data_IF_578120964602
#
_entry.id   IF_578120964602
#
_cell.length_a   1.000
_cell.length_b   1.000
_cell.length_c   1.000
_cell.angle_alpha   90.00
_cell.angle_beta   90.00
_cell.angle_gamma   90.00
#
_symmetry.space_group_name_H-M   'P 1'
#
loop_
_entity.id
_entity.type
_entity.pdbx_description
1 polymer ?
#
# COMPACT_ATOMS: atom_id res chain seq x y z
N UNK A 1 -19.86 -17.86 49.38
CA UNK A 1 -19.02 -16.76 49.31
C UNK A 1 -18.19 -16.63 48.76
N UNK A 2 -17.94 -18.43 47.69
CA UNK A 2 -16.69 -18.29 46.50
C UNK A 2 -17.37 -18.03 45.44
N UNK A 3 -18.50 -17.22 45.27
CA UNK A 3 -18.80 -16.95 43.93
C UNK A 3 -18.59 -15.89 43.35
N UNK A 4 -18.45 -14.65 44.34
CA UNK A 4 -18.32 -12.94 43.88
C UNK A 4 -17.24 -13.08 42.83
N UNK A 5 -16.03 -13.57 43.88
CA UNK A 5 -14.39 -13.34 43.35
C UNK A 5 -14.10 -13.40 41.71
N UNK A 6 -15.00 -14.33 41.06
CA UNK A 6 -14.42 -14.30 39.60
C UNK A 6 -15.33 -13.84 38.52
N UNK A 7 -16.32 -13.16 39.08
CA UNK A 7 -17.25 -12.08 38.26
C UNK A 7 -16.82 -11.01 38.06
N UNK A 8 -15.74 -10.64 39.09
CA UNK A 8 -15.46 -9.41 39.42
C UNK A 8 -13.82 -9.30 38.87
N UNK A 9 -13.06 -10.56 38.53
CA UNK A 9 -12.08 -10.57 37.74
C UNK A 9 -12.45 -10.39 36.12
N UNK A 10 -13.44 -11.18 35.68
CA UNK A 10 -13.26 -11.12 34.44
C UNK A 10 -14.18 -9.33 34.10
N UNK A 11 -15.46 -8.74 34.94
CA UNK A 11 -14.97 -7.17 34.61
C UNK A 11 -14.20 -6.46 34.80
N UNK A 12 -13.16 -7.21 35.16
CA UNK A 12 -12.25 -5.86 35.75
C UNK A 12 -11.05 -5.99 34.08
N UNK A 13 -10.66 -7.59 33.78
CA UNK A 13 -10.08 -7.74 32.42
C UNK A 13 -10.86 -7.12 31.52
N UNK A 14 -12.19 -7.10 31.08
CA UNK A 14 -12.93 -6.26 30.09
C UNK A 14 -13.04 -5.23 30.08
N UNK A 15 -12.36 -4.60 31.44
CA UNK A 15 -12.63 -2.88 31.53
C UNK A 15 -11.46 -2.10 31.05
N UNK A 16 -10.59 -3.44 30.38
CA UNK A 16 -8.96 -2.74 29.57
C UNK A 16 -8.88 -3.11 27.93
N UNK A 17 -9.86 -3.94 27.64
CA UNK A 17 -9.75 -4.43 26.40
C UNK A 17 -9.85 -3.46 25.36
N UNK A 18 -9.03 -2.83 24.84
CA UNK A 18 -9.87 -1.08 24.05
C UNK A 18 -10.66 -2.26 22.75
N UNK A 19 -11.67 -1.94 22.62
CA UNK A 19 -12.30 -2.52 21.27
C UNK A 19 -12.18 -2.63 20.22
N UNK A 20 -11.27 -3.21 18.89
CA UNK A 20 -11.42 -3.17 17.86
C UNK A 20 -12.03 -2.35 17.04
N UNK A 21 -13.10 -1.46 16.95
CA UNK A 21 -13.83 -0.45 16.41
C UNK A 21 -13.08 0.77 16.95
N UNK A 22 -12.21 0.75 17.90
CA UNK A 22 -11.29 1.95 18.82
C UNK A 22 -9.98 2.02 18.27
N UNK A 23 -9.41 0.68 17.82
CA UNK A 23 -7.69 0.97 17.63
C UNK A 23 -7.68 1.27 16.32
N UNK A 24 -7.61 3.09 16.06
CA UNK A 24 -7.22 3.18 14.77
C UNK A 24 -6.25 2.95 14.53
N UNK A 25 -6.14 2.90 13.10
CA UNK A 25 -4.82 2.13 12.23
C UNK A 25 -4.63 3.59 11.19
N UNK A 26 -3.23 4.42 10.99
CA UNK A 26 -3.48 4.79 10.20
C UNK A 26 -2.22 4.25 8.99
N UNK A 27 -2.86 4.16 7.76
CA UNK A 27 -1.69 3.64 6.65
C UNK A 27 -1.11 5.10 5.62
N UNK A 28 0.02 4.97 6.17
CA UNK A 28 0.61 5.62 4.84
C UNK A 28 0.89 5.43 3.80
N UNK A 29 0.55 5.71 2.66
CA UNK A 29 0.33 5.15 1.68
C UNK A 29 -0.68 4.62 0.99
N UNK A 30 -1.13 4.18 -0.16
CA UNK A 30 -2.20 3.37 -1.20
C UNK A 30 -1.83 2.85 -2.08
N UNK A 31 -0.81 2.42 -2.18
CA UNK A 31 -0.30 1.54 -3.36
C UNK A 31 -0.84 0.14 -3.54
N UNK A 32 -0.31 -0.57 -4.80
CA UNK A 32 -0.61 -1.75 -4.69
C UNK A 32 -0.32 -2.66 -3.42
N UNK A 33 0.42 -2.36 -2.85
CA UNK A 33 1.12 -3.49 -1.44
C UNK A 33 0.21 -2.94 -0.48
N UNK A 34 0.37 -1.61 -0.33
CA UNK A 34 -0.32 -1.07 0.63
C UNK A 34 -2.25 -1.54 0.79
N UNK A 35 -2.69 -1.72 -0.51
CA UNK A 35 -3.93 -2.23 -0.34
C UNK A 35 -4.11 -3.31 -0.14
N UNK A 36 -3.34 -4.06 0.22
CA UNK A 36 -3.47 -5.34 0.77
C UNK A 36 -3.28 -5.28 2.25
N UNK A 37 -2.58 -4.72 2.90
CA UNK A 37 -2.68 -4.19 4.24
C UNK A 37 -4.02 -3.45 4.50
N UNK A 38 -4.29 -2.76 3.73
CA UNK A 38 -5.51 -1.61 4.13
C UNK A 38 -7.30 -2.73 4.37
N UNK A 39 -6.94 -3.61 3.12
CA UNK A 39 -7.67 -4.72 2.82
C UNK A 39 -7.89 -6.04 3.66
N UNK A 40 -6.90 -6.20 5.17
CA UNK A 40 -6.55 -6.88 5.30
C UNK A 40 -7.03 -6.70 7.23
N UNK A 41 -6.37 -4.93 7.42
CA UNK A 41 -7.29 -3.89 8.67
C UNK A 41 -8.07 -4.20 8.50
N UNK A 42 -8.83 -3.88 7.38
CA UNK A 42 -10.47 -3.33 7.07
C UNK A 42 -11.76 -4.31 7.39
N UNK A 43 -10.95 -5.22 6.88
CA UNK A 43 -11.76 -7.15 7.05
C UNK A 43 -11.65 -7.53 8.27
N UNK A 44 -10.64 -7.30 9.11
CA UNK A 44 -10.71 -7.31 10.53
C UNK A 44 -11.28 -6.35 11.54
N UNK A 45 -12.22 -5.58 10.79
CA UNK A 45 -13.02 -4.87 11.80
C UNK A 45 -11.93 -3.35 12.43
N UNK A 46 -10.52 -3.53 11.73
CA UNK A 46 -9.87 -1.99 12.32
C UNK A 46 -10.65 -0.80 11.72
N UNK A 47 -10.83 0.26 12.46
CA UNK A 47 -11.09 1.69 11.38
C UNK A 47 -9.17 2.19 11.00
N UNK A 48 -10.08 2.63 9.67
CA UNK A 48 -8.43 2.55 8.86
C UNK A 48 -8.43 3.82 7.90
N UNK A 49 -7.69 4.90 8.28
CA UNK A 49 -7.29 6.01 7.52
C UNK A 49 -5.84 6.19 6.45
N UNK A 50 -6.23 6.52 5.17
CA UNK A 50 -5.08 6.40 4.26
C UNK A 50 -4.62 7.89 4.56
N UNK A 51 -2.71 7.80 4.34
CA UNK A 51 -2.66 9.00 3.74
C UNK A 51 -1.79 9.11 2.72
N UNK A 52 -1.77 9.47 1.87
CA UNK A 52 -1.55 9.41 0.52
C UNK A 52 -1.12 10.95 0.43
N UNK A 53 0.20 11.17 -0.74
CA UNK A 53 0.37 12.44 -1.40
C UNK A 53 -0.44 12.94 -2.51
N UNK A 54 -0.14 13.77 -2.86
CA UNK A 54 -1.54 14.72 -4.07
C UNK A 54 -1.25 13.88 -5.53
N UNK A 55 -0.03 13.53 -5.72
CA UNK A 55 -0.16 12.90 -7.09
C UNK A 55 0.60 11.33 -7.17
N UNK A 56 -0.33 10.36 -6.72
CA UNK A 56 0.62 9.01 -6.73
C UNK A 56 0.86 8.33 -7.30
N UNK A 57 2.13 7.34 -7.64
CA UNK A 57 2.46 7.27 -8.93
C UNK A 57 2.28 5.60 -9.26
N UNK A 58 0.87 4.76 -8.88
CA UNK A 58 0.72 3.68 -8.91
C UNK A 58 0.64 3.34 -10.35
N UNK A 59 1.31 2.12 -10.61
CA UNK A 59 1.62 1.27 -11.78
C UNK A 59 0.47 0.63 -12.17
N UNK A 60 0.21 -0.13 -10.77
CA UNK A 60 -1.01 -1.43 -10.77
C UNK A 60 -2.25 -0.76 -10.42
N UNK A 61 -2.57 0.69 -10.92
CA UNK A 61 -3.96 1.10 -10.62
C UNK A 61 -5.17 0.63 -10.35
N UNK A 62 -5.64 -0.61 -11.13
CA UNK A 62 -6.85 -1.37 -10.97
C UNK A 62 -6.72 -2.32 -9.62
N UNK A 63 -5.89 -1.88 -8.75
CA UNK A 63 -5.51 -2.78 -7.02
C UNK A 63 -5.12 -1.65 -6.28
N UNK A 64 -4.72 -0.29 -6.70
CA UNK A 64 -4.02 0.16 -6.10
C UNK A 64 -5.47 1.60 -5.12
N UNK A 65 -5.50 1.76 -4.03
CA UNK A 65 -6.68 2.96 -3.24
C UNK A 65 -6.27 4.11 -3.71
N UNK A 66 -5.22 4.23 -3.78
CA UNK A 66 -4.29 5.63 -4.00
C UNK A 66 -4.80 6.74 -5.38
N UNK A 67 -5.79 5.87 -5.95
CA UNK A 67 -6.55 6.23 -7.10
C UNK A 67 -7.53 7.01 -6.36
N UNK A 68 -8.25 6.74 -5.51
CA UNK A 68 -9.28 7.56 -4.82
C UNK A 68 -8.39 9.10 -4.89
N UNK A 69 -7.12 9.68 -4.78
CA UNK A 69 -6.74 11.00 -5.05
C UNK A 69 -7.26 11.56 -6.58
N UNK A 70 -7.28 11.17 -7.34
CA UNK A 70 -7.66 11.43 -8.53
C UNK A 70 -9.18 11.67 -8.69
N UNK A 71 -10.16 10.19 -8.97
CA UNK A 71 -10.94 9.74 -9.29
C UNK A 71 -12.49 10.41 -7.86
N UNK A 72 -11.68 10.47 -6.55
CA UNK A 72 -12.73 10.95 -5.54
C UNK A 72 -13.12 9.39 -5.09
N UNK A 73 -12.81 8.49 -5.57
CA UNK A 73 -13.26 7.40 -5.10
C UNK A 73 -12.42 6.04 -5.94
N UNK A 74 -11.88 4.96 -4.76
CA UNK A 74 -11.52 3.86 -6.04
C UNK A 74 -11.90 2.25 -5.05
N UNK A 75 -12.10 1.46 -5.87
CA UNK A 75 -12.64 -0.10 -5.36
C UNK A 75 -11.55 -0.87 -5.63
N UNK A 76 -11.23 -1.97 -5.22
CA UNK A 76 -10.13 -2.94 -5.41
C UNK A 76 -11.18 -3.89 -3.98
N UNK A 77 -11.68 -5.14 -4.85
CA UNK A 77 -12.12 -6.52 -4.86
C UNK A 77 -13.65 -5.61 -3.89
N UNK A 78 -13.50 -5.57 -2.53
CA UNK A 78 -14.33 -5.51 -1.69
C UNK A 78 -14.35 -4.20 -0.51
N UNK A 79 -13.05 -3.61 -1.04
CA UNK A 79 -12.62 -2.50 0.07
C UNK A 79 -13.35 -1.26 -1.17
N UNK A 80 -14.10 -0.35 -0.65
CA UNK A 80 -14.01 0.93 -1.28
C UNK A 80 -13.42 2.14 -0.31
N UNK A 81 -12.43 2.89 -0.83
CA UNK A 81 -11.56 4.25 -0.83
C UNK A 81 -12.56 5.28 -1.30
N UNK A 82 -12.68 6.25 -0.23
CA UNK A 82 -12.91 7.58 -0.15
C UNK A 82 -12.21 8.74 -0.13
N UNK A 83 -11.80 9.88 -1.29
CA UNK A 83 -10.96 10.67 -0.60
C UNK A 83 -12.12 11.72 0.07
N UNK A 84 -11.49 12.20 1.08
CA UNK A 84 -12.04 13.63 2.35
C UNK A 84 -10.76 14.41 2.26
N UNK A 85 -11.45 15.71 2.30
CA UNK A 85 -10.60 16.83 2.65
C UNK A 85 -10.21 16.74 4.07
N UNK A 86 -10.94 16.28 5.36
CA UNK A 86 -10.73 16.86 6.43
C UNK A 86 -10.47 15.52 7.26
N UNK A 87 -10.34 15.39 8.66
CA UNK A 87 -10.45 14.64 9.79
C UNK A 87 -11.51 14.49 10.54
N UNK A 88 -12.93 16.14 10.14
CA UNK A 88 -14.17 15.57 10.76
C UNK A 88 -14.74 14.36 9.35
N UNK A 89 -14.32 14.51 7.95
CA UNK A 89 -14.95 13.96 6.93
C UNK A 89 -14.69 12.57 7.51
N UNK A 90 -13.68 12.02 7.76
CA UNK A 90 -12.84 11.06 7.88
C UNK A 90 -13.42 10.53 9.02
N UNK A 91 -13.86 10.89 10.30
CA UNK A 91 -14.42 10.21 11.43
C UNK A 91 -15.85 9.89 10.87
N UNK A 92 -16.51 11.16 9.94
CA UNK A 92 -17.99 10.30 9.67
C UNK A 92 -18.21 9.13 8.59
N UNK A 93 -16.98 9.22 7.84
CA UNK A 93 -16.59 7.73 6.79
C UNK A 93 -16.64 6.85 7.73
N UNK A 94 -15.59 6.91 8.88
CA UNK A 94 -15.34 5.70 9.74
C UNK A 94 -16.81 5.05 10.62
N UNK A 95 -17.38 5.71 10.92
CA UNK A 95 -18.76 5.65 11.49
C UNK A 95 -19.28 4.88 10.94
N UNK A 96 -19.42 4.82 9.42
CA UNK A 96 -20.58 4.19 8.64
C UNK A 96 -19.94 2.50 8.49
N UNK A 97 -18.54 2.17 8.67
CA UNK A 97 -17.70 0.92 8.89
C UNK A 97 -18.39 0.68 7.09
N UNK A 98 -18.30 1.12 6.14
CA UNK A 98 -18.27 0.54 5.18
C UNK A 98 -17.35 1.26 3.71
N UNK A 99 -16.52 2.34 4.35
CA UNK A 99 -15.55 2.81 3.31
C UNK A 99 -14.62 2.98 4.03
N UNK A 100 -13.00 3.08 3.51
CA UNK A 100 -11.99 3.43 3.86
C UNK A 100 -12.21 4.97 3.65
N UNK A 101 -11.36 6.03 4.30
CA UNK A 101 -11.36 7.44 4.27
C UNK A 101 -10.22 7.40 3.74
N UNK A 102 -9.26 8.45 2.67
CA UNK A 102 -8.17 9.01 1.99
C UNK A 102 -8.08 10.63 2.42
N UNK A 103 -6.80 10.67 3.60
CA UNK A 103 -6.19 12.37 3.60
C UNK A 103 -5.04 12.45 2.17
N UNK A 104 -4.94 13.62 1.34
CA UNK A 104 -3.65 13.86 0.90
C UNK A 104 -3.51 14.69 2.41
N UNK A 105 -2.27 13.74 2.91
CA UNK A 105 -1.42 14.25 3.71
C UNK A 105 -0.04 13.47 3.62
N UNK A 106 0.67 13.90 3.35
CA UNK A 106 1.78 13.12 3.03
C UNK A 106 2.88 13.09 4.43
N UNK A 107 2.37 14.90 5.04
CA UNK A 107 3.33 14.91 5.99
C UNK A 107 2.57 15.06 7.02
N UNK A 108 1.63 14.07 7.50
CA UNK A 108 0.75 13.19 8.66
C UNK A 108 0.36 14.44 9.79
N UNK A 109 0.21 15.66 9.06
CA UNK A 109 -0.22 16.49 9.85
C UNK A 109 -1.68 16.60 10.95
N UNK A 110 -2.27 15.16 10.29
CA UNK A 110 -3.82 14.29 10.70
C UNK A 110 -3.12 14.51 12.69
N UNK A 111 -1.92 14.29 12.22
CA UNK A 111 -1.12 13.57 14.01
C UNK A 111 -1.57 14.67 15.13
N UNK A 112 -1.44 16.05 14.89
CA UNK A 112 -1.74 17.17 15.63
C UNK A 112 -3.34 17.20 16.02
N UNK A 113 -4.38 16.08 15.05
CA UNK A 113 -5.77 16.11 15.85
C UNK A 113 -6.01 15.11 16.05
N UNK A 114 -5.43 13.33 16.34
CA UNK A 114 -5.76 12.60 16.54
C UNK A 114 -4.19 11.66 16.95
N UNK A 115 -4.47 11.08 17.99
CA UNK A 115 -3.21 10.03 18.33
C UNK A 115 -3.79 8.93 17.94
N UNK A 116 -3.11 8.03 16.59
CA UNK A 116 -3.90 6.93 16.20
C UNK A 116 -3.32 5.51 17.16
N UNK A 117 -4.31 4.25 17.29
CA UNK A 117 -3.44 2.93 18.11
C UNK A 117 -2.11 2.56 17.70
N UNK A 118 -2.25 2.45 16.05
CA UNK A 118 -1.29 2.09 15.08
C UNK A 118 -0.75 3.04 13.82
N UNK A 119 0.12 3.27 13.68
CA UNK A 119 0.42 3.48 12.15
C UNK A 119 1.73 2.70 11.72
N UNK A 120 1.28 2.40 10.28
CA UNK A 120 1.74 1.59 9.32
C UNK A 120 2.25 2.49 8.13
N UNK A 121 3.57 2.04 7.59
CA UNK A 121 4.25 2.81 6.96
C UNK A 121 4.26 2.08 5.87
N UNK A 122 3.29 1.93 4.88
CA UNK A 122 3.24 1.37 3.23
C UNK A 122 3.37 2.16 2.22
N UNK A 123 4.52 3.50 2.14
CA UNK A 123 4.53 4.07 1.20
C UNK A 123 5.75 2.82 0.04
N UNK A 124 6.34 2.52 0.86
CA UNK A 124 8.17 1.56 0.13
C UNK A 124 8.45 2.31 -0.68
N UNK A 125 9.02 3.67 -0.33
CA UNK A 125 9.75 4.53 -0.89
C UNK A 125 11.57 3.99 -0.87
N UNK A 126 11.40 2.70 -0.48
CA UNK A 126 13.49 2.31 0.03
C UNK A 126 13.85 3.19 0.85
N UNK A 127 13.19 4.31 1.44
CA UNK A 127 14.19 5.11 2.69
C UNK A 127 12.73 5.54 3.62
N UNK A 128 13.50 5.78 4.69
CA UNK A 128 12.32 6.50 5.93
C UNK A 128 11.85 7.70 5.24
N UNK A 129 10.90 8.52 5.34
CA UNK A 129 10.24 9.84 4.74
C UNK A 129 9.45 10.01 5.88
N UNK A 130 9.96 10.23 7.12
CA UNK A 130 9.93 10.41 8.81
C UNK A 130 9.20 9.78 9.68
N UNK A 131 8.62 8.85 8.91
CA UNK A 131 7.95 7.72 10.00
C UNK A 131 8.89 7.13 11.39
N UNK A 132 8.53 7.62 12.64
CA UNK A 132 9.51 6.80 13.94
C UNK A 132 7.84 6.80 14.54
N UNK A 133 8.34 5.98 15.67
CA UNK A 133 7.47 5.22 16.92
C UNK A 133 6.75 5.70 17.89
N UNK A 134 7.11 7.85 17.78
CA UNK A 134 6.41 8.60 18.38
C UNK A 134 4.81 9.00 17.98
N UNK A 135 4.72 8.47 16.44
CA UNK A 135 3.68 8.86 15.76
C UNK A 135 2.44 7.97 16.58
N UNK A 136 2.37 7.04 16.87
CA UNK A 136 1.55 6.23 17.38
C UNK A 136 2.09 5.32 18.42
N UNK A 137 0.98 4.36 19.10
CA UNK A 137 1.35 3.21 20.13
C UNK A 137 1.89 2.22 19.68
N UNK A 138 1.59 1.70 18.25
CA UNK A 138 2.22 0.80 17.85
C UNK A 138 2.95 1.50 16.43
N UNK A 139 3.79 0.59 15.90
CA UNK A 139 4.69 1.24 14.24
C UNK A 139 5.03 0.41 14.12
N UNK A 140 4.60 0.03 12.37
CA UNK A 140 5.21 -0.78 11.47
C UNK A 140 5.87 -0.18 10.22
N UNK A 141 6.83 -0.64 9.59
CA UNK A 141 6.75 -0.22 8.52
C UNK A 141 7.04 -1.27 7.07
N UNK A 142 6.87 -1.55 5.82
CA UNK A 142 7.04 -2.21 5.03
C UNK A 142 8.58 -2.07 4.74
N UNK A 143 9.14 -3.24 4.57
CA UNK A 143 10.68 -3.41 3.60
C UNK A 143 11.90 -2.51 3.93
N UNK A 144 12.77 -2.06 3.33
CA UNK A 144 13.67 -1.35 2.91
C UNK A 144 13.79 0.06 3.67
N UNK A 145 14.51 0.64 4.06
CA UNK A 145 14.88 2.29 5.01
C UNK A 145 14.09 2.07 6.16
N UNK A 146 13.70 1.16 7.17
CA UNK A 146 13.83 1.34 8.25
C UNK A 146 14.50 0.11 9.20
N UNK A 147 14.29 0.63 10.72
CA UNK A 147 15.72 -0.44 11.41
C UNK A 147 14.55 -0.92 12.37
N UNK A 148 14.08 -1.98 12.37
CA UNK A 148 13.00 -2.25 13.89
C UNK A 148 13.78 -2.01 15.09
N UNK A 149 12.78 -1.71 16.00
CA UNK A 149 13.44 -1.18 17.53
C UNK A 149 13.92 -0.03 17.97
N UNK A 150 14.28 0.86 16.21
CA UNK A 150 14.79 2.32 16.65
C UNK A 150 13.97 3.11 15.87
N UNK A 151 13.56 2.86 14.40
CA UNK A 151 12.67 4.05 13.43
C UNK A 151 11.10 3.90 13.73
N UNK A 152 10.82 2.24 13.58
CA UNK A 152 9.55 1.43 14.31
C UNK A 152 9.89 0.35 14.66
N UNK A 153 8.54 -0.23 15.27
CA UNK A 153 8.50 -1.26 16.38
C UNK A 153 8.59 -2.32 16.17
N UNK A 154 8.02 -2.23 14.53
CA UNK A 154 8.65 -4.41 13.44
C UNK A 154 8.61 -3.24 12.50
N UNK A 155 9.23 -4.10 11.02
CA UNK A 155 9.17 -4.00 10.06
C UNK A 155 8.69 -5.53 9.58
N UNK A 156 8.07 -5.25 8.42
CA UNK A 156 7.50 -6.02 7.49
C UNK A 156 9.04 -6.84 6.16
N UNK A 157 9.20 -7.79 6.19
CA UNK A 157 9.76 -8.35 4.88
C UNK A 157 8.84 -8.30 3.88
N UNK A 158 9.53 -7.06 2.65
CA UNK A 158 9.20 -7.18 1.25
C UNK A 158 9.33 -7.57 0.12
N UNK A 159 10.65 -8.50 0.40
CA UNK A 159 11.66 -8.69 -1.01
C UNK A 159 11.11 -10.43 -0.94
N UNK A 160 10.62 -10.72 -2.34
CA UNK A 160 10.25 -12.14 -2.77
C UNK A 160 11.39 -13.23 -2.04
N UNK A 161 10.92 -14.31 -2.13
CA UNK A 161 11.59 -15.74 -1.50
C UNK A 161 11.05 -15.72 0.33
N UNK A 162 12.12 -17.09 0.45
CA UNK A 162 11.94 -17.59 1.29
C UNK A 162 11.45 -17.04 2.68
N UNK A 163 11.65 -15.21 2.99
CA UNK A 163 11.53 -14.56 3.94
C UNK A 163 10.79 -13.53 3.61
N UNK A 164 9.82 -13.12 2.56
CA UNK A 164 8.50 -12.63 2.38
C UNK A 164 7.52 -12.71 3.75
N UNK A 165 7.44 -11.34 3.53
CA UNK A 165 6.61 -11.70 5.08
C UNK A 165 7.01 -11.60 6.58
N UNK A 166 8.28 -11.85 6.47
CA UNK A 166 9.16 -12.11 7.95
C UNK A 166 8.39 -10.55 9.19
N UNK A 167 8.27 -10.92 10.17
CA UNK A 167 7.87 -10.04 10.60
C UNK A 167 9.70 -9.86 11.73
N UNK A 168 10.25 -8.45 11.54
CA UNK A 168 11.57 -7.87 12.34
C UNK A 168 11.18 -7.45 13.10
N UNK A 169 11.90 -7.52 14.20
CA UNK A 169 12.06 -7.43 15.73
C UNK A 169 13.33 -6.28 15.96
N UNK A 170 14.17 -7.01 15.35
CA UNK A 170 15.34 -5.85 15.20
C UNK A 170 16.10 -5.81 14.31
N UNK A 171 16.49 -4.44 13.59
CA UNK A 171 17.08 -4.15 12.70
C UNK A 171 16.31 -4.29 11.36
N UNK A 172 16.77 -3.72 10.18
CA UNK A 172 16.38 -3.38 8.66
C UNK A 172 15.97 -4.82 7.93
N UNK A 173 15.01 -4.82 7.22
CA UNK A 173 14.67 -5.55 6.08
C UNK A 173 15.89 -5.88 5.09
N UNK A 174 15.58 -7.17 4.10
CA UNK A 174 16.69 -6.91 2.95
C UNK A 174 16.60 -6.15 2.49
N UNK A 175 18.01 -5.03 1.96
CA UNK A 175 18.26 -3.85 1.32
C UNK A 175 17.25 -4.30 -0.29
N UNK A 176 16.67 -3.18 -0.84
CA UNK A 176 16.67 -3.15 -2.20
C UNK A 176 17.63 -3.54 -3.25
N UNK A 177 17.47 -4.91 -4.13
CA UNK A 177 18.20 -5.15 -5.47
C UNK A 177 17.89 -4.51 -6.00
N UNK A 178 16.90 -3.57 -6.50
CA UNK A 178 16.54 -2.91 -7.84
C UNK A 178 16.00 -4.29 -9.25
N UNK A 179 16.38 -5.59 -8.72
CA UNK A 179 16.09 -6.06 -9.47
C UNK A 179 14.75 -6.75 -9.60
N UNK A 180 14.03 -6.64 -10.37
CA UNK A 180 12.46 -7.53 -10.77
C UNK A 180 12.34 -8.99 -10.30
N UNK A 181 11.66 -9.61 -9.63
CA UNK A 181 11.25 -10.88 -9.75
C UNK A 181 10.79 -11.28 -10.92
N UNK A 182 11.67 -12.67 -11.15
CA UNK A 182 11.34 -13.17 -12.35
C UNK A 182 9.89 -14.18 -12.29
N UNK A 183 8.98 -13.76 -13.21
CA UNK A 183 7.69 -14.13 -13.73
C UNK A 183 7.81 -14.64 -15.13
N UNK A 184 7.05 -16.05 -15.39
CA UNK A 184 7.02 -17.23 -16.52
C UNK A 184 8.19 -16.47 -17.30
N UNK A 185 10.08 -16.65 -16.73
CA UNK A 185 11.27 -16.89 -17.02
C UNK A 185 11.58 -14.89 -17.57
N UNK A 186 10.73 -14.32 -17.43
CA UNK A 186 11.54 -12.74 -17.73
C UNK A 186 11.40 -11.96 -16.36
N UNK A 187 12.60 -11.27 -15.86
CA UNK A 187 12.29 -10.25 -15.19
C UNK A 187 12.41 -9.13 -15.30
N UNK A 188 13.90 -8.27 -15.87
CA UNK A 188 13.84 -6.80 -15.94
C UNK A 188 12.93 -5.95 -17.43
N UNK A 189 12.96 -7.34 -17.89
CA UNK A 189 12.04 -7.08 -19.17
C UNK A 189 10.40 -6.57 -19.23
N UNK A 190 9.63 -7.41 -17.83
CA UNK A 190 8.19 -7.39 -17.72
C UNK A 190 8.48 -6.02 -17.35
N UNK A 191 9.45 -4.74 -17.05
CA UNK A 191 9.52 -3.58 -16.26
C UNK A 191 9.83 -2.54 -16.99
N UNK A 192 8.93 -2.02 -17.65
CA UNK A 192 9.03 -0.73 -18.49
C UNK A 192 9.10 0.86 -18.16
N UNK A 193 10.35 1.46 -17.84
CA UNK A 193 10.76 2.60 -17.70
C UNK A 193 10.70 3.46 -18.87
N UNK A 194 9.99 4.97 -18.55
CA UNK A 194 10.58 6.18 -19.62
C UNK A 194 11.24 6.32 -20.09
N UNK A 195 11.36 6.44 -21.41
CA UNK A 195 12.89 7.08 -22.50
C UNK A 195 13.01 8.62 -22.74
N UNK A 196 11.94 9.18 -21.94
CA UNK A 196 12.10 10.70 -22.10
C UNK A 196 11.02 11.37 -20.90
N UNK A 197 11.06 12.38 -20.69
CA UNK A 197 10.58 13.39 -19.45
C UNK A 197 9.58 13.86 -20.22
N UNK A 198 8.73 13.89 -19.54
CA UNK A 198 7.24 14.46 -20.30
C UNK A 198 5.90 14.05 -19.39
N UNK A 199 4.59 14.65 -19.87
CA UNK A 199 3.52 13.88 -19.72
C UNK A 199 2.96 12.49 -20.41
N UNK A 200 2.65 11.75 -19.66
CA UNK A 200 2.83 10.14 -20.34
C UNK A 200 0.93 10.06 -20.80
N UNK A 201 0.45 9.56 -21.80
CA UNK A 201 -0.68 8.94 -22.41
C UNK A 201 -0.81 7.79 -22.63
N UNK A 202 -1.59 6.72 -22.21
CA UNK A 202 -1.66 5.71 -22.85
C UNK A 202 -2.74 5.24 -23.77
N UNK A 203 -1.81 4.36 -24.76
CA UNK A 203 -2.86 3.65 -26.08
C UNK A 203 -3.45 2.14 -25.75
N UNK A 204 -2.80 1.73 -24.86
CA UNK A 204 -3.71 0.50 -24.22
C UNK A 204 -4.46 0.46 -22.85
N UNK A 205 -5.03 -0.56 -22.02
CA UNK A 205 -5.74 -0.22 -20.95
C UNK A 205 -5.30 -1.48 -20.18
N UNK A 206 -5.19 -1.49 -18.95
CA UNK A 206 -4.51 -2.57 -17.67
C UNK A 206 -5.82 -3.67 -18.26
N UNK A 207 -5.19 -5.19 -18.51
CA UNK A 207 -5.85 -5.90 -19.31
C UNK A 207 -5.64 -6.40 -20.64
N UNK A 208 -5.15 -5.25 -21.29
CA UNK A 208 -5.24 -5.38 -22.90
C UNK A 208 -3.93 -6.46 -22.98
N UNK A 209 -4.42 -6.91 -24.22
CA UNK A 209 -3.20 -8.19 -24.65
C UNK A 209 -2.19 -7.16 -25.36
N UNK A 210 -1.32 -6.93 -25.68
CA UNK A 210 -0.13 -6.24 -26.26
C UNK A 210 0.93 -7.55 -26.83
N UNK A 211 1.40 -7.24 -27.98
CA UNK A 211 2.97 -7.48 -28.86
C UNK A 211 4.05 -6.53 -28.68
N UNK A 212 5.08 -7.77 -28.58
CA UNK A 212 6.09 -7.27 -28.30
C UNK A 212 6.65 -5.76 -29.53
N UNK A 213 6.83 -4.89 -29.12
CA UNK A 213 6.98 -3.47 -30.04
C UNK A 213 6.11 -2.88 -30.23
N UNK A 214 4.86 -2.99 -29.83
CA UNK A 214 3.28 -2.59 -30.11
C UNK A 214 3.98 -1.30 -29.32
N UNK A 215 3.53 0.11 -29.43
CA UNK A 215 2.86 1.31 -28.73
C UNK A 215 1.88 1.03 -27.78
N UNK A 216 2.33 1.11 -26.90
CA UNK A 216 1.76 0.86 -25.34
C UNK A 216 1.32 2.83 -24.40
N UNK A 217 1.79 3.51 -25.35
CA UNK A 217 1.89 4.74 -24.37
C UNK A 217 2.84 5.68 -25.61
N UNK A 218 2.39 7.04 -25.35
CA UNK A 218 2.87 8.02 -25.77
C UNK A 218 3.46 8.98 -24.99
N UNK A 219 4.96 9.59 -24.66
CA UNK A 219 5.03 11.02 -23.72
C UNK A 219 4.94 12.24 -24.79
N UNK A 220 4.49 13.08 -24.07
CA UNK A 220 4.51 14.38 -24.98
C UNK A 220 5.59 15.46 -24.05
N UNK A 221 6.53 15.62 -24.80
CA UNK A 221 7.66 16.37 -23.98
C UNK A 221 7.33 17.70 -23.91
N UNK A 222 8.26 18.60 -23.45
CA UNK A 222 7.44 19.93 -23.33
C UNK A 222 8.29 20.82 -24.48
N UNK A 223 8.96 20.25 -25.97
CA UNK A 223 8.95 20.62 -26.61
C UNK A 223 7.84 20.08 -28.19
N UNK A 224 7.11 19.98 -27.45
CA UNK A 224 6.45 18.94 -27.84
C UNK A 224 6.34 17.65 -28.96
N UNK A 225 7.56 17.36 -29.00
CA UNK A 225 7.69 15.95 -29.36
C UNK A 225 6.99 14.38 -28.86
N UNK A 226 6.33 13.97 -29.61
CA UNK A 226 6.02 12.50 -29.26
C UNK A 226 6.61 11.19 -29.02
N UNK A 227 7.23 10.73 -28.11
CA UNK A 227 8.30 10.12 -27.51
C UNK A 227 7.27 8.82 -27.35
N UNK A 228 7.58 7.48 -28.28
CA UNK A 228 6.83 6.28 -28.12
C UNK A 228 7.20 5.22 -27.45
N UNK A 229 6.26 4.81 -26.46
CA UNK A 229 6.56 3.49 -25.63
C UNK A 229 6.53 2.38 -26.16
N UNK A 230 7.28 1.48 -25.95
CA UNK A 230 6.91 -0.06 -26.23
C UNK A 230 7.08 -0.77 -25.62
N UNK A 231 5.92 -1.90 -26.03
CA UNK A 231 5.88 -2.74 -25.43
C UNK A 231 7.56 -3.66 -25.57
N UNK A 232 8.19 -4.41 -24.55
CA UNK A 232 9.29 -5.00 -24.26
C UNK A 232 9.00 -6.43 -24.62
N UNK A 233 7.93 -7.06 -23.97
CA UNK A 233 7.55 -8.52 -24.63
C UNK A 233 5.76 -8.50 -25.01
N UNK A 234 5.58 -9.68 -25.43
CA UNK A 234 4.08 -10.03 -25.49
C UNK A 234 3.61 -10.20 -24.62
N UNK A 235 2.32 -9.71 -23.81
CA UNK A 235 1.67 -10.47 -22.76
C UNK A 235 0.57 -9.73 -22.58
N UNK A 236 0.15 -9.67 -21.16
CA UNK A 236 -0.72 -8.62 -20.56
C UNK A 236 -0.11 -7.20 -19.81
N UNK A 237 -0.71 -5.90 -20.03
CA UNK A 237 -0.49 -4.98 -19.57
C UNK A 237 -1.08 -5.11 -18.38
N UNK A 238 -0.06 -5.30 -17.28
CA UNK A 238 -0.72 -5.71 -15.55
C UNK A 238 -0.09 -4.01 -15.20
N UNK A 239 0.17 -3.64 -15.68
CA UNK A 239 0.19 -1.81 -15.14
C UNK A 239 0.61 -0.75 -15.79
N UNK A 240 0.29 0.19 -16.15
CA UNK A 240 0.50 1.47 -16.75
C UNK A 240 0.14 2.43 -16.08
N UNK A 241 0.78 3.36 -15.60
CA UNK A 241 0.79 4.67 -15.35
C UNK A 241 -0.30 5.71 -15.60
N UNK A 242 -1.12 6.65 -14.85
CA UNK A 242 -1.94 6.98 -15.54
C UNK A 242 -1.55 7.98 -16.56
N UNK A 243 -2.70 8.47 -17.52
CA UNK A 243 -2.36 9.53 -18.37
C UNK A 243 -2.24 11.01 -18.20
N UNK A 244 -1.77 12.12 -18.25
CA UNK A 244 -0.83 12.89 -18.56
C UNK A 244 -0.17 13.02 -16.82
N UNK A 245 0.14 12.02 -16.68
CA UNK A 245 1.17 11.63 -15.43
C UNK A 245 3.12 12.28 -15.72
N UNK A 246 3.46 13.02 -14.64
CA UNK A 246 4.58 13.70 -15.26
C UNK A 246 5.52 12.34 -14.67
N UNK A 247 6.51 12.53 -16.06
CA UNK A 247 7.70 10.77 -15.88
C UNK A 247 8.67 12.09 -16.89
N UNK A 248 9.94 10.92 -15.90
CA UNK A 248 11.42 11.51 -16.00
C UNK A 248 12.10 10.07 -16.80
N UNK A 249 13.18 10.61 -17.46
CA UNK A 249 14.01 9.43 -17.84
C UNK A 249 14.07 8.45 -16.56
N UNK A 250 13.96 7.13 -17.12
CA UNK A 250 14.25 5.95 -15.87
C UNK A 250 13.02 5.63 -15.20
N UNK A 251 12.02 6.70 -15.24
CA UNK A 251 11.21 6.61 -14.23
C UNK A 251 9.83 5.37 -14.72
N UNK A 252 9.77 3.92 -13.68
CA UNK A 252 8.84 2.91 -13.79
C UNK A 252 7.45 3.61 -14.23
N UNK A 253 7.19 3.37 -15.40
CA UNK A 253 5.55 3.50 -16.20
C UNK A 253 4.82 2.25 -16.73
N UNK A 254 5.17 0.91 -16.49
CA UNK A 254 4.60 -0.04 -17.02
C UNK A 254 5.16 -1.66 -16.66
N UNK A 255 3.81 -2.19 -16.45
CA UNK A 255 4.59 -3.85 -16.39
C UNK A 255 4.00 -4.61 -16.93
N UNK A 256 4.60 -6.08 -17.68
CA UNK A 256 3.69 -6.45 -18.62
C UNK A 256 4.00 -7.86 -18.19
N UNK A 257 2.61 -8.86 -17.86
CA UNK A 257 3.03 -10.03 -17.17
C UNK A 257 2.73 -11.16 -18.70
N UNK A 258 3.75 -11.85 -18.91
CA UNK A 258 4.16 -12.83 -20.15
C UNK A 258 3.08 -14.58 -20.59
N UNK A 259 2.22 -14.22 -19.02
CA UNK A 259 1.27 -15.26 -19.00
C UNK A 259 -0.21 -14.67 -19.37
N UNK A 260 -0.91 -14.98 -20.43
CA UNK A 260 -2.07 -14.72 -20.51
C UNK A 260 -3.33 -14.91 -19.78
N UNK A 261 -3.08 -16.29 -19.18
CA UNK A 261 -3.84 -16.40 -18.11
C UNK A 261 -4.37 -15.77 -16.76
N UNK A 262 -3.65 -14.83 -16.80
CA UNK A 262 -3.01 -14.14 -15.66
C UNK A 262 -4.25 -12.66 -15.92
N UNK A 263 -5.39 -13.15 -16.77
CA UNK A 263 -6.25 -11.41 -17.03
C UNK A 263 -6.53 -11.33 -15.65
N UNK A 264 -7.10 -11.69 -14.68
CA UNK A 264 -8.28 -11.87 -13.72
C UNK A 264 -7.23 -11.03 -12.68
N UNK A 265 -5.89 -11.10 -12.69
CA UNK A 265 -4.60 -10.86 -11.83
C UNK A 265 -4.44 -9.41 -11.92
N UNK A 266 -4.68 -8.79 -12.69
CA UNK A 266 -4.57 -7.70 -13.07
C UNK A 266 -5.81 -6.56 -11.96
N UNK A 267 -6.63 -7.40 -11.64
CA UNK A 267 -7.66 -6.56 -10.97
C UNK A 267 -7.95 -7.23 -9.48
N UNK A 268 -7.31 -7.62 -9.01
CA UNK A 268 -7.06 -8.26 -8.06
C UNK A 268 -5.78 -8.00 -7.26
N UNK A 269 -6.03 -7.99 -5.78
CA UNK A 269 -4.56 -8.07 -4.77
C UNK A 269 -3.69 -8.98 -4.65
N UNK A 270 -2.88 -8.96 -5.23
CA UNK A 270 -1.43 -10.26 -5.38
C UNK A 270 -1.31 -10.72 -3.75
N UNK A 271 -0.64 -11.93 -4.49
CA UNK A 271 -0.31 -13.05 -3.70
C UNK A 271 0.62 -12.05 -2.16
N UNK A 272 1.59 -11.48 -2.96
CA UNK A 272 2.27 -10.57 -2.14
C UNK A 272 1.80 -9.36 -1.15
N UNK A 273 0.76 -8.67 -1.90
CA UNK A 273 0.14 -7.58 -1.09
C UNK A 273 -0.50 -8.54 0.15
N UNK A 274 -1.43 -9.65 -0.09
CA UNK A 274 -1.86 -10.54 1.00
C UNK A 274 -0.99 -10.76 1.86
N UNK A 275 0.47 -11.37 1.41
CA UNK A 275 1.23 -12.02 2.30
C UNK A 275 1.03 -11.01 3.60
N UNK A 276 2.02 -9.74 3.06
CA UNK A 276 2.31 -8.91 3.54
C UNK A 276 1.41 -7.80 4.56
N UNK A 277 0.23 -8.39 3.97
CA UNK A 277 -0.67 -7.51 4.58
C UNK A 277 -1.20 -8.58 6.27
N UNK A 278 -1.28 -9.57 5.57
CA UNK A 278 -1.18 -10.58 6.69
C UNK A 278 -0.30 -10.73 8.33
N UNK A 279 0.93 -10.04 7.40
CA UNK A 279 1.87 -9.97 9.01
C UNK A 279 2.05 -8.78 9.54
N UNK A 280 1.29 -7.82 8.42
CA UNK A 280 0.83 -6.78 9.34
C UNK A 280 -0.06 -6.77 10.28
N UNK A 281 -1.10 -7.85 9.90
CA UNK A 281 -2.06 -7.89 11.25
C UNK A 281 -1.58 -8.63 12.24
N UNK A 282 -0.80 -9.64 11.95
CA UNK A 282 0.19 -10.75 12.94
C UNK A 282 0.84 -9.48 14.04
N UNK A 283 1.91 -8.34 13.55
CA UNK A 283 2.43 -8.18 13.76
C UNK A 283 2.22 -6.60 14.83
N UNK A 284 0.19 -6.10 14.45
CA UNK A 284 -0.46 -5.23 15.62
C UNK A 284 -0.82 -6.23 16.18
N UNK A 285 -1.26 -7.55 16.31
CA UNK A 285 -1.46 -8.31 17.62
C UNK A 285 -0.62 -8.57 18.36
N UNK A 286 0.99 -9.17 17.54
CA UNK A 286 1.72 -9.53 18.74
C UNK A 286 2.39 -8.15 19.16
N UNK A 287 2.30 -7.16 18.97
CA UNK A 287 2.58 -5.64 19.61
C UNK A 287 1.70 -5.48 20.44
N UNK A 288 0.49 -5.83 20.53
CA UNK A 288 -0.59 -5.81 21.83
C UNK A 288 -0.58 -6.63 23.11
N UNK A 289 0.00 -8.02 22.92
CA UNK A 289 0.07 -8.89 23.56
C UNK A 289 1.52 -8.12 24.19
N UNK A 290 2.19 -7.77 23.43
CA UNK A 290 3.91 -7.37 24.24
C UNK A 290 3.18 -6.48 25.69
N UNK A 291 2.17 -5.57 24.85
CA UNK A 291 2.08 -4.37 25.74
C UNK A 291 1.01 -4.68 26.79
N UNK A 292 0.80 -5.84 26.92
CA UNK A 292 -0.27 -6.49 27.82
C UNK A 292 0.30 -7.11 29.41
N UNK A 293 1.20 -7.17 28.90
CA UNK A 293 2.32 -7.54 30.32
C UNK A 293 3.10 -6.82 30.77
#
# INVERSE_FOLDING_TARGET
ERSRGLGDVYKRQGKYMIQRNEQLVIVRGGGDIATGTISRLFRSGYPVVILEISTPSAIRRQVALSEAVYDGESKVEDVTCIKVESWEEAKEVLKEKKKVPLLVDPECNILKQVRPWALVDAILAKKNLGTNRQMADKTIALGPGFSAGVDVDLVVETQRGHNLGRIIEKGPATPNTGTPGIIGGYGKERVIHSPAEGKLYGRVKIGDKVEKGQTIAVICTENGEEVKVEATLTGLVRGLIRDAYPVTVGFKIADIDPRESEYKNCFTISDKARNIGGSVLEGLMYLEEKQGY
#
